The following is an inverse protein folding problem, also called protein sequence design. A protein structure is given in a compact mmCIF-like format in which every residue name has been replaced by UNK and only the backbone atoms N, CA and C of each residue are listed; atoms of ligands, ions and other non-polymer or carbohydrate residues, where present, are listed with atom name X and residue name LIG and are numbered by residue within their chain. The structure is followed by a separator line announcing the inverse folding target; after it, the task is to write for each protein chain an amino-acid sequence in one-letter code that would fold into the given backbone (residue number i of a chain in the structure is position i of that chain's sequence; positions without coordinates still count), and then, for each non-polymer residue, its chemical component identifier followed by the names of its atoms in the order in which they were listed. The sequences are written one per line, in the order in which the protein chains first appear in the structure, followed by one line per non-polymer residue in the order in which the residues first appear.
data_IF_966262623279
#
_entry.id   IF_966262623279
#
_cell.length_a   1.000
_cell.length_b   1.000
_cell.length_c   1.000
_cell.angle_alpha   90.00
_cell.angle_beta   90.00
_cell.angle_gamma   90.00
#
_symmetry.space_group_name_H-M   'P 1'
#
loop_
_entity.id
_entity.type
_entity.pdbx_description
1 polymer ?
#
# COMPACT_ATOMS: atom_id res chain seq x y z
N UNK A 1 -9.06 -3.19 -16.79
CA UNK A 1 -8.94 -3.37 -15.69
C UNK A 1 -7.26 -4.02 -15.24
N UNK A 2 -6.87 -3.14 -14.26
CA UNK A 2 -5.95 -3.31 -13.73
C UNK A 2 -5.03 -4.08 -12.66
N UNK A 3 -4.80 -5.10 -12.68
CA UNK A 3 -4.43 -5.86 -11.07
C UNK A 3 -3.15 -4.64 -10.31
N UNK A 4 -3.56 -4.71 -9.59
CA UNK A 4 -2.62 -4.31 -8.16
C UNK A 4 -2.36 -4.71 -7.19
N UNK A 5 -0.69 -4.95 -6.82
CA UNK A 5 0.32 -5.86 -6.06
C UNK A 5 -0.16 -4.97 -4.88
N UNK A 6 0.53 -5.68 -3.67
CA UNK A 6 1.16 -5.14 -2.34
C UNK A 6 1.65 -4.07 -2.38
N UNK A 7 2.86 -4.29 -3.31
CA UNK A 7 4.11 -3.47 -3.14
C UNK A 7 3.30 -1.95 -3.99
N UNK A 8 2.49 -1.96 -4.86
CA UNK A 8 1.94 -0.59 -4.80
C UNK A 8 1.19 0.10 -3.80
N UNK A 9 0.33 -0.59 -3.16
CA UNK A 9 -0.14 0.15 -1.81
C UNK A 9 0.88 0.36 -0.89
N UNK A 10 1.89 -0.66 -0.57
CA UNK A 10 2.60 -0.41 0.24
C UNK A 10 3.77 1.30 0.17
N UNK A 11 3.93 1.42 -1.28
CA UNK A 11 4.51 2.42 -1.63
C UNK A 11 3.66 3.86 -1.56
N UNK A 12 2.48 3.60 -1.58
CA UNK A 12 1.36 5.12 -1.40
C UNK A 12 1.44 5.35 -0.21
N UNK A 13 1.70 4.83 0.84
CA UNK A 13 1.52 4.86 1.94
C UNK A 13 2.40 6.67 2.52
N UNK A 14 3.38 6.62 1.68
CA UNK A 14 3.97 8.03 2.39
C UNK A 14 5.28 7.72 3.44
N UNK A 15 6.18 6.53 3.55
CA UNK A 15 6.38 6.27 4.22
C UNK A 15 8.28 6.87 4.77
N UNK A 16 8.90 6.89 3.24
CA UNK A 16 10.34 7.31 3.46
C UNK A 16 10.49 8.38 2.60
N UNK A 17 11.21 9.47 3.19
CA UNK A 17 11.74 10.59 2.52
C UNK A 17 12.53 10.28 1.59
N UNK A 18 13.34 8.98 0.96
CA UNK A 18 14.05 8.09 0.68
C UNK A 18 13.75 7.71 -0.71
N UNK A 19 11.98 7.60 -1.04
CA UNK A 19 11.25 6.89 -2.05
C UNK A 19 10.35 7.59 -2.27
N UNK A 20 10.54 9.53 -2.52
CA UNK A 20 9.35 9.99 -3.51
C UNK A 20 8.75 9.72 -4.73
N UNK A 21 9.62 9.20 -5.31
CA UNK A 21 9.38 8.80 -7.16
C UNK A 21 8.87 7.60 -6.78
N UNK A 22 9.12 6.61 -5.92
CA UNK A 22 8.10 5.54 -5.74
C UNK A 22 6.87 5.47 -5.22
N UNK A 23 6.48 6.86 -4.39
CA UNK A 23 5.52 7.07 -3.92
C UNK A 23 4.23 7.83 -4.62
N UNK A 24 5.15 8.73 -5.57
CA UNK A 24 4.00 9.52 -6.50
C UNK A 24 3.64 8.78 -7.70
N UNK A 25 4.30 7.58 -8.19
CA UNK A 25 3.64 6.95 -9.18
C UNK A 25 2.93 5.94 -8.46
N UNK A 26 2.65 5.46 -7.40
CA UNK A 26 2.01 4.28 -6.58
C UNK A 26 0.80 4.98 -6.15
N UNK A 27 0.57 6.67 -6.02
CA UNK A 27 -0.49 7.32 -6.27
C UNK A 27 -0.96 7.89 -7.55
N UNK A 28 -0.22 7.80 -8.20
CA UNK A 28 -0.58 7.77 -9.72
C UNK A 28 -1.62 6.64 -10.57
N UNK A 29 -0.70 5.49 -10.00
CA UNK A 29 -2.05 3.95 -10.30
C UNK A 29 -2.42 4.07 -9.68
N UNK A 30 -2.94 4.45 -8.68
CA UNK A 30 -4.01 4.11 -7.52
C UNK A 30 -5.63 5.70 -7.63
N UNK A 31 -5.19 6.37 -8.45
CA UNK A 31 -5.76 7.31 -8.68
C UNK A 31 -6.63 7.03 -10.47
N UNK A 32 -6.40 6.09 -11.19
CA UNK A 32 -6.99 5.25 -12.05
C UNK A 32 -7.78 4.94 -11.48
N UNK A 33 -9.36 4.72 -12.21
CA UNK A 33 -10.73 4.46 -12.29
C UNK A 33 -10.90 2.66 -12.93
N UNK A 34 -9.72 2.33 -13.37
CA UNK A 34 -9.89 0.65 -13.55
C UNK A 34 -8.90 -0.26 -12.73
N UNK A 35 -9.08 -0.62 -11.62
CA UNK A 35 -8.48 -1.17 -10.79
C UNK A 35 -8.87 -2.40 -10.29
N UNK A 36 -8.23 -3.23 -10.02
CA UNK A 36 -8.58 -4.45 -9.44
C UNK A 36 -7.65 -4.94 -8.08
N UNK A 37 -8.00 -5.27 -7.17
CA UNK A 37 -7.26 -6.22 -6.06
C UNK A 37 -8.00 -7.74 -5.75
N UNK A 38 -7.02 -8.30 -5.40
CA UNK A 38 -7.28 -10.06 -4.67
C UNK A 38 -7.57 -9.53 -3.56
N UNK A 39 -8.34 -10.31 -2.47
CA UNK A 39 -8.24 -10.66 -1.15
C UNK A 39 -7.04 -10.76 -0.71
N UNK A 40 -6.23 -12.05 -1.55
CA UNK A 40 -4.89 -12.02 -1.14
C UNK A 40 -3.87 -10.30 -0.75
N UNK A 41 -4.01 -10.08 -1.59
CA UNK A 41 -2.79 -8.83 -1.80
C UNK A 41 -3.28 -8.04 -0.94
N UNK A 42 -4.86 -7.65 -0.52
CA UNK A 42 -5.39 -7.04 0.58
C UNK A 42 -4.75 -7.56 2.27
N UNK A 43 -4.67 -9.19 2.12
CA UNK A 43 -4.23 -9.70 3.26
C UNK A 43 -2.31 -9.44 3.19
N UNK A 44 -2.15 -9.53 2.67
CA UNK A 44 -0.73 -9.68 2.34
C UNK A 44 -0.56 -7.57 3.13
N UNK A 45 -1.01 -7.01 1.91
CA UNK A 45 -0.92 -5.48 2.30
C UNK A 45 -1.40 -5.30 4.21
N UNK A 46 -2.28 -5.57 4.67
CA UNK A 46 -2.67 -5.78 5.93
C UNK A 46 -1.35 -6.42 6.55
N UNK A 47 -1.44 -7.37 6.88
CA UNK A 47 0.26 -7.83 6.91
C UNK A 47 1.46 -7.35 7.01
N UNK A 48 1.94 -6.54 6.45
CA UNK A 48 2.80 -6.02 5.90
C UNK A 48 2.43 -4.30 6.68
N UNK A 49 1.52 -3.88 6.60
CA UNK A 49 1.31 -2.60 7.43
C UNK A 49 1.22 -2.72 8.29
N UNK A 50 0.85 -3.21 9.36
CA UNK A 50 0.32 -3.53 10.52
C UNK A 50 1.59 -4.47 11.38
N UNK A 51 2.55 -4.49 11.14
CA UNK A 51 3.54 -5.35 11.33
C UNK A 51 4.20 -4.30 12.33
N UNK A 52 4.71 -5.32 13.44
CA UNK A 52 5.14 -4.47 14.73
C UNK A 52 6.60 -4.19 14.50
N UNK A 53 7.58 -4.64 13.05
CA UNK A 53 9.15 -4.06 13.21
C UNK A 53 8.80 -3.36 12.06
N UNK A 54 7.53 -2.49 11.21
CA UNK A 54 7.45 -1.68 10.35
C UNK A 54 7.69 0.05 11.88
N UNK A 55 8.16 0.33 10.91
CA UNK A 55 8.70 2.05 11.91
C UNK A 55 7.52 3.03 11.85
N UNK A 56 6.43 2.89 11.24
CA UNK A 56 5.30 3.47 10.86
C UNK A 56 4.48 2.60 10.67
N UNK A 57 4.14 1.21 11.37
CA UNK A 57 3.12 0.10 11.44
C UNK A 57 1.99 1.18 11.69
N UNK A 58 1.16 0.69 10.10
CA UNK A 58 -0.74 0.79 10.66
C UNK A 58 -1.18 0.31 12.19
N UNK A 59 -1.49 1.43 13.10
CA UNK A 59 -2.29 0.46 13.99
C UNK A 59 -3.92 -0.14 13.73
N UNK A 60 -3.84 -1.12 14.61
CA UNK A 60 -4.92 -2.08 13.81
C UNK A 60 -6.47 -1.65 13.80
N UNK A 61 -6.60 -0.26 14.36
CA UNK A 61 -7.83 0.25 14.92
C UNK A 61 -8.26 0.66 13.44
N UNK A 62 -6.74 1.63 12.73
CA UNK A 62 -7.07 2.09 11.58
C UNK A 62 -7.60 1.47 10.17
N UNK A 63 -7.02 -0.02 10.23
CA UNK A 63 -6.97 -1.01 9.19
C UNK A 63 -8.76 -1.95 9.46
N UNK A 64 -9.10 -1.75 10.26
CA UNK A 64 -10.78 -2.21 10.58
C UNK A 64 -11.80 -1.16 9.34
#
# INVERSE_FOLDING_TARGET
MRFVDTNILIYSLDLEPSQPRKTAIAQEILTGTDIAISVQVLQEFYVQATHARRPDALPHDIAS
#
